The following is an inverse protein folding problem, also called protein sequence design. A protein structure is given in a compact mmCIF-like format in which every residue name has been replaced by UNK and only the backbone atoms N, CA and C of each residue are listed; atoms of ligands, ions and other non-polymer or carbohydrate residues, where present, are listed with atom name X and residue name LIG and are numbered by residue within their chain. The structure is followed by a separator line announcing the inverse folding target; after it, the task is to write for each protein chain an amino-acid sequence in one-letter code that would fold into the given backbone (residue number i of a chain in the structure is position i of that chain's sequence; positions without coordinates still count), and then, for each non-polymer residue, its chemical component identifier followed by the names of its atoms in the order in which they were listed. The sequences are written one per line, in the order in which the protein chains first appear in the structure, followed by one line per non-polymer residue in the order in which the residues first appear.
data_IF_000957513319
#
_entry.id   IF_000957513319
#
_cell.length_a   1.000
_cell.length_b   1.000
_cell.length_c   1.000
_cell.angle_alpha   90.00
_cell.angle_beta   90.00
_cell.angle_gamma   90.00
#
_symmetry.space_group_name_H-M   'P 1'
#
loop_
_entity.id
_entity.type
_entity.pdbx_description
1 polymer ?
#
# COMPACT_ATOMS: atom_id res chain seq x y z
N UNK A 1 -6.65 -26.06 30.17
CA UNK A 1 -8.00 -26.17 28.67
C UNK A 1 -6.38 -26.70 27.44
N UNK A 2 -7.32 -28.30 27.62
CA UNK A 2 -6.27 -28.90 25.97
C UNK A 2 -6.50 -28.03 24.73
N UNK A 3 -6.62 -27.25 24.16
CA UNK A 3 -6.71 -27.32 22.74
C UNK A 3 -6.82 -28.34 21.66
N UNK A 4 -7.51 -28.37 20.94
CA UNK A 4 -8.08 -29.36 20.11
C UNK A 4 -7.07 -29.40 18.71
N UNK A 5 -6.52 -30.58 18.58
CA UNK A 5 -5.41 -30.65 17.67
C UNK A 5 -5.48 -30.04 16.18
N UNK A 6 -6.88 -30.09 16.18
CA UNK A 6 -7.05 -29.25 14.61
C UNK A 6 -7.10 -27.78 14.58
N UNK A 7 -7.63 -27.45 15.99
CA UNK A 7 -7.06 -25.67 16.08
C UNK A 7 -5.91 -25.29 16.41
N UNK A 8 -4.82 -26.06 16.66
CA UNK A 8 -3.40 -26.08 16.67
C UNK A 8 -2.80 -26.40 15.61
N UNK A 9 -3.05 -27.24 14.37
CA UNK A 9 -3.14 -27.27 13.43
C UNK A 9 -3.51 -25.98 12.37
N UNK A 10 -4.87 -25.65 12.51
CA UNK A 10 -5.16 -24.27 11.80
C UNK A 10 -4.46 -22.91 12.13
N UNK A 11 -3.85 -22.67 13.24
CA UNK A 11 -3.57 -21.44 13.72
C UNK A 11 -1.86 -21.36 13.26
N UNK A 12 -1.17 -23.00 13.88
CA UNK A 12 -0.33 -22.96 13.04
C UNK A 12 0.37 -22.57 11.25
N UNK A 13 -0.85 -23.77 10.36
CA UNK A 13 -0.87 -22.71 9.03
C UNK A 13 -0.76 -21.80 9.06
N UNK A 14 -1.62 -20.87 9.19
CA UNK A 14 -1.24 -19.35 8.89
C UNK A 14 -0.94 -18.64 9.57
N UNK A 15 -0.14 -19.22 11.00
CA UNK A 15 1.17 -18.73 11.19
C UNK A 15 2.33 -18.23 10.26
N UNK A 16 2.73 -20.40 9.78
CA UNK A 16 3.29 -19.80 8.86
C UNK A 16 3.11 -19.22 7.49
N UNK A 17 1.78 -19.01 7.22
CA UNK A 17 1.64 -18.75 5.58
C UNK A 17 1.83 -16.85 6.23
N UNK A 18 1.52 -16.54 6.94
CA UNK A 18 1.69 -15.00 7.33
C UNK A 18 3.51 -15.11 7.44
N UNK A 19 3.98 -15.84 8.19
CA UNK A 19 5.54 -15.77 8.62
C UNK A 19 6.17 -15.90 6.94
N UNK A 20 5.74 -17.08 5.94
CA UNK A 20 6.48 -16.68 4.75
C UNK A 20 6.05 -15.80 3.71
N UNK A 21 5.00 -15.09 3.99
CA UNK A 21 4.47 -14.14 3.09
C UNK A 21 5.25 -12.36 3.61
N UNK A 22 5.64 -12.46 4.83
CA UNK A 22 6.22 -11.48 5.63
C UNK A 22 7.78 -11.87 5.03
N UNK A 23 8.46 -13.05 5.22
CA UNK A 23 9.53 -13.39 4.97
C UNK A 23 10.04 -12.73 3.62
N UNK A 24 8.98 -13.31 2.46
CA UNK A 24 9.01 -13.09 0.73
C UNK A 24 9.11 -11.15 0.67
N UNK A 25 7.90 -10.69 1.19
CA UNK A 25 8.24 -9.20 0.93
C UNK A 25 9.37 -8.10 1.79
N UNK A 26 9.76 -9.00 2.74
CA UNK A 26 11.11 -8.89 3.92
C UNK A 26 12.30 -9.24 3.09
N UNK A 27 12.44 -10.16 2.30
CA UNK A 27 13.64 -10.18 1.20
C UNK A 27 13.76 -8.86 0.21
N UNK A 28 12.40 -8.37 -0.54
CA UNK A 28 12.18 -7.55 -1.35
C UNK A 28 12.91 -6.15 -0.57
N UNK A 29 12.08 -5.89 0.21
CA UNK A 29 12.56 -4.56 0.98
C UNK A 29 13.83 -4.49 1.38
N UNK A 30 14.75 -5.51 1.56
CA UNK A 30 16.36 -5.96 2.00
C UNK A 30 17.10 -5.84 0.08
N UNK A 31 16.24 -6.44 -0.77
CA UNK A 31 17.12 -6.39 -2.28
C UNK A 31 16.83 -5.19 -2.63
N UNK A 32 16.04 -4.20 -2.47
CA UNK A 32 16.01 -3.13 -3.02
C UNK A 32 16.73 -1.84 -2.46
N UNK A 33 17.92 -1.00 -3.10
CA UNK A 33 18.16 0.12 -2.50
C UNK A 33 16.96 1.22 -2.57
N UNK A 34 17.82 2.10 -1.27
CA UNK A 34 17.36 3.46 -0.67
C UNK A 34 17.17 4.07 -2.46
N UNK A 35 15.81 4.56 -2.64
CA UNK A 35 15.77 5.57 -4.07
C UNK A 35 15.15 4.72 -5.21
N UNK A 36 15.38 3.39 -5.14
CA UNK A 36 15.08 2.78 -6.02
C UNK A 36 13.43 2.74 -6.61
N UNK A 37 12.34 2.75 -5.50
CA UNK A 37 10.99 2.96 -6.10
C UNK A 37 10.61 4.17 -7.00
N UNK A 38 9.34 4.27 -7.85
CA UNK A 38 9.11 5.58 -8.19
C UNK A 38 8.87 6.69 -7.03
N UNK A 39 9.55 7.80 -7.47
CA UNK A 39 9.09 9.37 -7.03
C UNK A 39 9.69 9.09 -5.34
N UNK A 40 10.46 8.00 -5.04
CA UNK A 40 10.89 7.82 -3.78
C UNK A 40 11.72 9.19 -2.99
N UNK A 41 12.60 9.94 -3.58
CA UNK A 41 12.55 11.57 -3.49
C UNK A 41 11.70 11.93 -2.83
N UNK A 42 10.52 12.19 -3.23
CA UNK A 42 9.52 13.32 -3.11
C UNK A 42 8.84 12.68 -1.56
N UNK A 43 8.52 11.40 -1.86
CA UNK A 43 8.02 10.63 -0.48
C UNK A 43 8.93 10.87 0.85
N UNK A 44 10.07 10.52 0.50
CA UNK A 44 10.98 10.01 1.73
C UNK A 44 11.04 11.28 2.42
N UNK A 45 11.21 12.73 1.41
CA UNK A 45 11.03 14.15 2.04
C UNK A 45 9.73 14.34 2.56
N UNK A 46 9.01 13.70 2.10
CA UNK A 46 7.47 14.26 2.78
C UNK A 46 7.21 13.42 4.04
N UNK A 47 8.06 12.37 4.22
CA UNK A 47 7.64 11.51 5.62
C UNK A 47 9.28 12.09 6.61
N UNK A 48 9.92 12.51 6.08
CA UNK A 48 11.40 13.20 7.10
C UNK A 48 10.52 14.38 7.38
N UNK A 49 9.80 15.41 6.71
CA UNK A 49 9.95 17.05 7.41
C UNK A 49 8.31 17.06 7.49
N UNK A 50 7.27 16.07 7.10
CA UNK A 50 6.14 17.18 6.76
C UNK A 50 5.45 18.34 6.31
N UNK A 51 4.56 18.94 6.99
CA UNK A 51 4.61 20.28 6.60
C UNK A 51 5.27 21.32 7.56
N UNK A 52 5.21 20.91 8.90
CA UNK A 52 6.73 22.16 9.57
C UNK A 52 7.81 21.80 9.92
N UNK A 53 8.25 20.65 9.20
CA UNK A 53 9.94 20.36 9.80
C UNK A 53 9.56 19.11 10.91
N UNK A 54 10.40 18.59 11.40
CA UNK A 54 10.72 17.36 11.94
C UNK A 54 12.34 17.35 13.01
N UNK A 55 12.57 18.60 13.86
CA UNK A 55 13.86 18.61 14.34
C UNK A 55 14.11 17.21 15.31
N UNK A 56 15.18 16.74 14.85
CA UNK A 56 16.31 17.00 14.28
C UNK A 56 16.90 16.80 13.18
N UNK A 57 15.39 16.00 12.85
CA UNK A 57 16.36 15.18 11.36
C UNK A 57 15.90 16.04 9.52
N UNK A 58 14.72 16.99 9.69
CA UNK A 58 14.19 17.66 8.89
C UNK A 58 13.95 19.34 9.67
N UNK A 59 14.62 20.57 8.96
CA UNK A 59 14.19 21.85 9.26
C UNK A 59 13.43 22.93 8.08
N UNK A 60 12.78 23.56 8.01
CA UNK A 60 12.65 24.44 7.67
C UNK A 60 14.00 25.28 6.57
N UNK A 61 14.02 25.57 5.53
CA UNK A 61 15.13 26.62 4.78
C UNK A 61 15.15 27.97 5.30
N UNK A 62 15.98 28.36 5.92
CA UNK A 62 15.38 30.18 6.46
C UNK A 62 15.57 31.37 5.09
N UNK A 63 16.57 30.49 3.82
CA UNK A 63 16.51 31.09 2.59
C UNK A 63 15.37 31.25 1.58
N UNK A 64 14.74 30.16 1.55
CA UNK A 64 13.79 29.13 0.90
C UNK A 64 12.09 29.00 1.76
N UNK A 65 11.26 29.87 1.46
CA UNK A 65 10.12 29.89 2.29
C UNK A 65 9.63 28.89 1.95
N UNK A 66 9.57 27.75 1.06
CA UNK A 66 9.08 26.79 0.65
C UNK A 66 9.97 25.42 0.48
N UNK A 67 11.22 25.60 1.29
CA UNK A 67 11.90 24.38 1.01
C UNK A 67 12.62 24.01 2.29
N UNK A 68 13.12 22.71 2.49
CA UNK A 68 13.39 21.82 3.73
C UNK A 68 14.47 21.31 3.21
N UNK A 69 15.34 21.59 4.51
CA UNK A 69 16.68 20.79 4.86
C UNK A 69 16.59 19.79 5.40
N UNK A 70 17.29 18.46 4.93
CA UNK A 70 17.13 17.46 5.08
C UNK A 70 18.55 16.55 4.73
N UNK A 71 18.88 15.14 4.85
CA UNK A 71 19.99 14.36 4.32
C UNK A 71 20.21 13.93 2.95
N UNK A 72 20.69 14.45 1.98
CA UNK A 72 20.85 13.88 0.67
C UNK A 72 20.27 12.32 0.54
N UNK A 73 20.47 11.64 1.22
CA UNK A 73 20.58 10.52 1.03
C UNK A 73 18.88 10.02 1.58
N UNK A 74 17.85 11.20 1.80
CA UNK A 74 16.47 11.28 2.11
C UNK A 74 16.16 12.17 1.49
N UNK A 75 16.68 13.01 0.53
CA UNK A 75 15.95 14.07 -0.40
C UNK A 75 16.06 13.77 -1.27
N UNK A 76 17.57 13.16 -2.18
CA UNK A 76 17.83 12.41 -3.47
C UNK A 76 18.05 11.03 -3.31
N UNK A 77 17.90 9.89 -2.71
CA UNK A 77 18.20 9.07 -2.72
C UNK A 77 18.92 8.22 -4.09
N UNK A 78 18.57 8.74 -4.98
CA UNK A 78 18.93 8.03 -6.41
C UNK A 78 19.79 9.45 -6.83
N UNK A 79 20.19 9.75 -6.49
CA UNK A 79 21.31 11.46 -7.12
C UNK A 79 22.12 10.68 -8.09
N UNK A 80 23.26 9.14 -7.09
CA UNK A 80 24.49 8.66 -8.04
C UNK A 80 24.02 8.32 -9.14
N UNK A 81 22.75 7.44 -9.11
CA UNK A 81 22.59 6.62 -10.35
C UNK A 81 21.90 7.81 -11.71
N UNK A 82 21.45 8.83 -10.83
CA UNK A 82 20.67 9.67 -12.02
C UNK A 82 22.08 10.98 -12.71
N UNK A 83 22.99 10.37 -11.72
CA UNK A 83 23.98 11.67 -12.40
C UNK A 83 25.18 10.65 -13.01
N UNK A 84 25.39 9.70 -12.67
CA UNK A 84 26.76 8.45 -13.58
C UNK A 84 26.00 7.66 -14.06
N UNK A 85 25.34 7.30 -14.36
CA UNK A 85 24.47 6.27 -15.22
C UNK A 85 24.63 4.88 -14.03
N UNK A 86 24.13 3.42 -14.56
CA UNK A 86 24.44 2.45 -14.16
C UNK A 86 25.74 1.80 -14.84
N UNK A 87 26.59 2.48 -15.00
CA UNK A 87 27.67 1.65 -15.41
C UNK A 87 28.82 2.26 -14.40
N UNK A 88 28.40 2.20 -13.22
CA UNK A 88 29.30 2.95 -11.94
C UNK A 88 28.47 2.48 -10.55
N UNK A 89 29.64 1.93 -10.00
CA UNK A 89 29.18 1.05 -8.66
C UNK A 89 28.78 2.05 -7.27
N UNK A 90 27.45 1.94 -6.62
CA UNK A 90 26.91 2.50 -5.64
C UNK A 90 28.17 3.21 -4.79
N UNK A 91 29.04 3.43 -4.82
CA UNK A 91 30.09 3.69 -4.21
C UNK A 91 30.41 5.19 -4.19
N UNK A 92 29.95 6.03 -4.96
CA UNK A 92 29.54 7.94 -5.40
C UNK A 92 28.57 7.58 -4.06
N UNK A 93 27.55 7.19 -3.55
CA UNK A 93 26.68 7.31 -2.32
C UNK A 93 27.62 7.94 -1.24
N UNK A 94 29.27 7.43 -1.03
CA UNK A 94 30.15 7.78 0.16
C UNK A 94 30.22 9.33 0.23
N UNK A 95 30.34 9.94 -0.36
CA UNK A 95 30.35 12.00 -0.97
C UNK A 95 29.23 12.50 -0.07
N UNK A 96 28.22 11.60 -0.48
CA UNK A 96 27.14 12.44 0.08
C UNK A 96 26.50 12.37 1.08
N UNK A 97 26.98 10.82 1.55
CA UNK A 97 26.39 10.29 2.84
C UNK A 97 26.98 11.39 4.02
N UNK A 98 25.70 11.65 4.91
CA UNK A 98 25.75 12.68 6.13
C UNK A 98 25.85 14.11 5.53
N UNK A 99 25.78 14.22 3.88
CA UNK A 99 25.14 15.82 3.77
C UNK A 99 23.75 16.24 3.95
N UNK A 100 23.76 17.72 3.67
CA UNK A 100 22.57 17.64 3.74
C UNK A 100 22.33 18.33 2.54
N UNK A 101 20.99 18.42 2.11
CA UNK A 101 20.36 19.54 0.99
C UNK A 101 18.90 20.22 1.29
N UNK A 102 18.87 21.54 0.35
CA UNK A 102 17.37 22.13 0.62
C UNK A 102 16.46 21.55 -1.28
N UNK A 103 15.36 20.98 -0.73
CA UNK A 103 14.63 20.47 -1.27
C UNK A 103 13.11 21.50 -1.14
N UNK A 104 12.30 21.79 -2.47
CA UNK A 104 11.06 21.94 -2.21
C UNK A 104 10.25 20.63 -2.63
N UNK A 105 10.73 19.62 -2.84
CA UNK A 105 9.96 18.18 -3.48
C UNK A 105 9.54 17.42 -2.53
N UNK A 106 8.81 18.14 -1.36
CA UNK A 106 7.94 17.46 -0.91
C UNK A 106 6.31 17.84 -0.96
N UNK A 107 5.24 17.08 -0.04
CA UNK A 107 4.31 16.54 0.20
C UNK A 107 3.41 18.00 0.13
N UNK A 108 3.23 18.41 -0.67
CA UNK A 108 1.84 19.74 -0.70
C UNK A 108 1.03 20.33 -0.95
N UNK A 109 0.27 18.51 -0.56
CA UNK A 109 -1.36 17.87 0.08
C UNK A 109 -2.01 17.21 -1.19
N UNK A 110 -0.66 16.63 -2.56
CA UNK A 110 -0.72 15.77 -3.22
C UNK A 110 -1.29 14.03 -2.67
N UNK A 111 -0.57 13.48 -1.71
CA UNK A 111 -1.03 12.97 -0.99
C UNK A 111 -1.83 12.77 0.44
N UNK A 112 -2.60 12.11 0.86
CA UNK A 112 -2.79 12.14 2.03
C UNK A 112 -1.43 11.98 3.32
N UNK A 113 -2.05 12.54 4.41
CA UNK A 113 -0.80 13.00 5.50
C UNK A 113 -0.67 11.75 6.44
N UNK A 114 -1.70 10.78 6.23
CA UNK A 114 -2.06 9.57 6.90
C UNK A 114 -0.40 8.69 6.92
N UNK A 115 -0.71 8.62 5.77
CA UNK A 115 0.63 7.17 5.45
C UNK A 115 1.75 7.88 5.63
N UNK A 116 2.39 9.29 5.45
CA UNK A 116 3.58 9.83 5.59
C UNK A 116 3.60 10.22 7.15
N UNK A 117 2.77 10.55 7.95
CA UNK A 117 3.00 10.79 9.34
C UNK A 117 3.17 9.17 10.23
N UNK A 118 1.90 8.10 9.33
CA UNK A 118 2.72 6.98 10.05
C UNK A 118 4.14 6.84 10.01
N UNK A 119 4.83 6.68 9.03
CA UNK A 119 6.69 6.00 8.33
C UNK A 119 6.69 7.22 9.04
N UNK A 120 6.95 8.13 9.20
CA UNK A 120 7.52 9.48 10.32
C UNK A 120 8.11 8.61 11.45
N UNK A 121 7.60 7.94 11.64
CA UNK A 121 7.78 7.59 13.12
C UNK A 121 8.89 6.39 13.30
N UNK A 122 9.66 5.97 12.25
CA UNK A 122 10.67 5.69 11.83
C UNK A 122 12.13 6.50 11.33
N UNK A 123 11.62 7.76 11.19
CA UNK A 123 12.61 8.43 10.90
C UNK A 123 14.27 8.39 11.93
N UNK A 124 15.07 8.72 11.70
CA UNK A 124 16.10 8.54 12.84
C UNK A 124 17.20 9.11 11.49
N UNK A 125 18.46 9.39 12.74
CA UNK A 125 20.17 9.41 12.31
C UNK A 125 20.46 8.55 10.93
N UNK A 126 20.10 7.06 10.88
CA UNK A 126 20.19 6.65 9.51
C UNK A 126 19.67 6.39 8.99
N UNK A 127 19.44 7.12 7.65
CA UNK A 127 18.54 7.01 6.61
C UNK A 127 18.00 5.63 5.83
N UNK A 128 18.98 5.27 5.67
CA UNK A 128 19.18 3.55 5.32
C UNK A 128 18.54 2.67 6.33
N UNK A 129 18.55 2.64 7.12
CA UNK A 129 18.04 1.59 8.47
C UNK A 129 17.09 2.25 8.36
N UNK A 130 16.38 3.50 8.62
CA UNK A 130 14.93 4.32 8.92
C UNK A 130 14.13 3.44 7.62
N UNK A 131 14.76 3.51 6.45
CA UNK A 131 13.82 3.33 4.84
C UNK A 131 13.52 1.66 4.87
N UNK A 132 14.51 0.78 5.70
CA UNK A 132 14.51 -0.15 5.56
C UNK A 132 13.19 -0.63 7.04
N UNK A 133 13.16 -0.11 7.94
CA UNK A 133 12.55 -0.07 9.37
C UNK A 133 11.22 0.17 8.55
N UNK A 134 10.59 1.17 8.07
CA UNK A 134 9.44 1.70 7.15
C UNK A 134 8.82 0.05 5.85
N UNK A 135 10.16 -0.01 5.25
CA UNK A 135 9.64 -0.93 4.00
C UNK A 135 8.98 -3.00 4.77
N UNK A 136 10.17 -2.63 6.20
CA UNK A 136 9.51 -3.81 6.93
C UNK A 136 8.01 -3.61 7.57
N UNK A 137 8.08 -2.24 8.30
CA UNK A 137 6.59 -2.31 8.81
C UNK A 137 5.56 -2.62 7.09
N UNK A 138 5.63 -1.70 6.43
CA UNK A 138 4.88 -2.56 5.16
C UNK A 138 4.52 -3.78 4.88
N UNK A 139 5.53 -4.49 4.90
CA UNK A 139 5.66 -5.87 4.60
C UNK A 139 5.08 -6.39 5.89
N UNK A 140 5.24 -6.29 7.16
CA UNK A 140 4.25 -7.14 7.83
C UNK A 140 3.27 -6.65 7.96
N UNK A 141 2.15 -5.50 7.66
CA UNK A 141 0.99 -4.79 8.04
C UNK A 141 0.77 -5.94 6.37
N UNK A 142 0.79 -6.18 5.36
CA UNK A 142 0.92 -6.80 4.32
C UNK A 142 0.63 -7.92 4.36
N UNK A 143 1.40 -8.92 5.16
CA UNK A 143 1.81 -10.33 5.42
C UNK A 143 0.28 -10.06 6.88
N UNK A 144 0.47 -9.68 7.35
CA UNK A 144 -1.08 -10.09 8.55
C UNK A 144 -2.58 -9.91 7.87
N UNK A 145 -2.35 -8.35 6.72
CA UNK A 145 -4.13 -8.23 6.57
C UNK A 145 -4.29 -9.58 5.54
N UNK A 146 -3.63 -9.84 4.71
CA UNK A 146 -3.62 -10.75 3.28
C UNK A 146 -3.91 -11.61 4.51
N UNK A 147 -3.01 -12.21 5.27
CA UNK A 147 -3.20 -13.53 6.00
C UNK A 147 -4.56 -13.90 6.53
N UNK A 148 -5.38 -12.11 7.55
CA UNK A 148 -6.27 -12.71 8.02
C UNK A 148 -7.27 -12.20 7.10
N UNK A 149 -7.64 -11.65 5.91
CA UNK A 149 -8.38 -12.09 4.59
C UNK A 149 -9.05 -13.05 4.45
N UNK A 150 -8.08 -14.01 3.93
CA UNK A 150 -7.80 -15.26 3.08
C UNK A 150 -8.30 -16.29 4.33
N UNK A 151 -7.83 -16.24 5.55
CA UNK A 151 -8.64 -17.02 6.70
C UNK A 151 -9.53 -16.80 7.46
N UNK A 152 -10.69 -15.44 7.19
CA UNK A 152 -12.01 -15.66 6.81
C UNK A 152 -12.42 -16.66 6.62
N UNK A 153 -12.43 -17.57 5.29
CA UNK A 153 -13.09 -18.57 4.72
C UNK A 153 -11.58 -18.95 3.25
N UNK A 154 -11.07 -19.64 4.05
CA UNK A 154 -9.91 -20.59 3.42
C UNK A 154 -10.72 -21.38 2.36
N UNK A 155 -11.37 -21.76 2.33
CA UNK A 155 -12.18 -23.02 1.30
C UNK A 155 -12.28 -22.50 0.17
N UNK A 156 -13.25 -20.99 0.39
CA UNK A 156 -13.32 -20.29 -0.78
C UNK A 156 -12.55 -19.15 -1.17
N UNK A 157 -11.62 -18.90 -0.30
CA UNK A 157 -10.76 -17.65 -1.02
C UNK A 157 -9.61 -18.12 -1.17
N UNK A 158 -9.05 -19.65 -0.94
CA UNK A 158 -7.51 -20.03 -1.81
C UNK A 158 -7.05 -20.01 -3.36
N UNK A 159 -8.13 -19.98 -3.93
CA UNK A 159 -8.06 -20.32 -5.50
C UNK A 159 -8.17 -18.40 -5.83
N UNK A 160 -8.89 -17.90 -5.36
CA UNK A 160 -8.86 -16.33 -5.06
C UNK A 160 -7.38 -16.01 -4.87
N UNK A 161 -6.42 -16.47 -3.69
CA UNK A 161 -5.25 -16.17 -3.13
C UNK A 161 -4.14 -16.50 -3.71
N UNK A 162 -4.49 -17.68 -4.42
CA UNK A 162 -3.37 -18.63 -5.82
C UNK A 162 -3.24 -17.69 -6.40
N UNK A 163 -4.76 -17.05 -7.39
CA UNK A 163 -4.56 -16.72 -8.88
C UNK A 163 -3.89 -14.79 -8.02
N UNK A 164 -3.99 -14.40 -6.88
CA UNK A 164 -3.39 -13.20 -6.76
C UNK A 164 -2.01 -13.41 -6.76
N UNK A 165 -1.38 -14.71 -5.70
CA UNK A 165 -0.11 -14.76 -5.47
C UNK A 165 0.84 -15.02 -7.05
N UNK A 166 0.41 -15.44 -8.52
CA UNK A 166 0.07 -15.50 -9.96
C UNK A 166 0.82 -13.73 -10.47
N UNK A 167 -0.41 -13.17 -10.34
CA UNK A 167 -0.17 -12.08 -10.94
C UNK A 167 0.73 -10.93 -10.09
N UNK A 168 0.77 -10.98 -8.76
CA UNK A 168 1.40 -10.16 -8.41
C UNK A 168 3.09 -9.64 -8.18
N UNK A 169 3.41 -10.72 -8.51
CA UNK A 169 4.95 -10.89 -8.74
C UNK A 169 5.00 -10.53 -10.21
N UNK A 170 6.51 -9.74 -10.34
CA UNK A 170 7.10 -9.00 -9.25
C UNK A 170 6.40 -7.79 -8.82
N UNK A 171 5.87 -6.88 -9.42
CA UNK A 171 5.74 -5.54 -9.43
C UNK A 171 4.56 -5.38 -7.98
N UNK A 172 3.76 -5.41 -7.72
CA UNK A 172 2.81 -5.95 -5.99
C UNK A 172 3.83 -5.89 -5.55
N UNK A 173 4.23 -7.34 -5.29
CA UNK A 173 5.28 -7.37 -4.17
C UNK A 173 6.61 -6.22 -4.12
N UNK A 174 6.67 -6.09 -4.71
CA UNK A 174 7.81 -5.03 -4.58
C UNK A 174 7.06 -3.39 -4.01
N UNK A 175 6.35 -3.01 -4.85
CA UNK A 175 5.51 -1.49 -4.33
C UNK A 175 5.10 -1.83 -2.71
N UNK A 176 4.12 -3.40 -2.70
CA UNK A 176 4.10 -3.29 -0.93
C UNK A 176 5.19 -3.69 -0.23
N UNK A 177 6.63 -3.91 -0.80
CA UNK A 177 7.72 -4.05 0.03
C UNK A 177 8.54 -2.70 0.52
N UNK A 178 7.73 -1.38 -0.20
CA UNK A 178 8.57 -0.43 -0.59
C UNK A 178 8.23 1.14 0.13
N UNK A 179 8.67 1.65 0.36
CA UNK A 179 8.29 3.51 0.77
C UNK A 179 7.26 4.03 -0.01
N UNK A 180 7.24 3.78 -1.15
CA UNK A 180 5.87 4.14 -2.28
C UNK A 180 4.84 4.45 -1.91
N UNK A 181 3.57 5.36 -1.48
CA UNK A 181 2.05 5.29 -1.47
C UNK A 181 1.36 4.51 -2.03
N UNK A 182 1.72 3.87 -2.91
CA UNK A 182 0.47 2.65 -3.42
C UNK A 182 0.81 1.32 -2.46
N UNK A 183 2.05 0.74 -1.64
CA UNK A 183 2.00 0.00 -1.16
C UNK A 183 0.76 0.04 -0.27
N UNK A 184 -0.12 0.87 0.60
CA UNK A 184 -1.34 0.62 1.36
C UNK A 184 -2.25 0.34 0.51
N UNK A 185 -2.19 1.11 -0.72
CA UNK A 185 -3.35 1.12 -1.66
C UNK A 185 -3.34 -0.35 -2.06
N UNK A 186 -2.24 -1.22 -2.46
CA UNK A 186 -2.36 -2.69 -2.77
C UNK A 186 -2.47 -3.42 -1.76
N UNK A 187 -2.02 -3.03 -0.82
CA UNK A 187 -2.89 -4.19 0.60
C UNK A 187 -4.27 -4.10 0.93
N UNK A 188 -4.34 -2.73 0.88
CA UNK A 188 -6.12 -2.63 1.05
C UNK A 188 -6.81 -2.84 0.02
N UNK A 189 -6.65 -2.92 -1.44
CA UNK A 189 -7.26 -3.51 -2.26
C UNK A 189 -7.54 -4.93 -2.43
N UNK A 190 -6.21 -5.44 -2.49
CA UNK A 190 -6.07 -6.85 -2.35
C UNK A 190 -6.89 -6.80 -1.02
N UNK A 191 -7.04 -6.46 0.21
CA UNK A 191 -7.84 -6.76 0.89
C UNK A 191 -9.34 -7.07 1.24
N UNK A 192 -9.40 -5.49 0.92
CA UNK A 192 -10.72 -5.45 0.26
C UNK A 192 -11.78 -6.38 -0.67
N UNK A 193 -11.21 -6.71 -1.61
CA UNK A 193 -11.18 -7.44 -2.56
C UNK A 193 -11.62 -8.82 -2.29
N UNK A 194 -11.00 -9.36 -0.96
CA UNK A 194 -11.17 -10.76 -0.49
C UNK A 194 -12.37 -10.92 0.79
N UNK A 195 -11.90 -9.75 1.30
CA UNK A 195 -13.41 -9.14 2.62
C UNK A 195 -14.36 -9.29 2.32
N UNK A 196 -14.62 -8.45 1.13
CA UNK A 196 -15.98 -8.37 0.32
C UNK A 196 -16.57 -9.44 -0.21
N UNK A 197 -16.13 -10.59 -1.25
CA UNK A 197 -16.29 -11.24 -1.51
C UNK A 197 -16.64 -12.42 -0.03
N UNK A 198 -15.79 -12.46 0.91
CA UNK A 198 -16.02 -13.25 2.15
C UNK A 198 -17.02 -12.62 2.61
N UNK A 199 -17.54 -11.78 2.89
CA UNK A 199 -18.85 -11.42 3.58
C UNK A 199 -20.14 -11.60 2.34
N UNK A 200 -19.68 -11.11 1.34
CA UNK A 200 -20.94 -11.78 0.24
C UNK A 200 -21.54 -13.21 0.36
N UNK A 201 -20.69 -14.12 0.22
CA UNK A 201 -20.98 -15.49 -0.06
C UNK A 201 -20.74 -16.18 1.44
N UNK A 202 -20.69 -15.33 2.74
CA UNK A 202 -21.41 -16.16 4.02
C UNK A 202 -21.91 -15.24 4.72
N UNK A 203 -23.69 -14.11 3.95
CA UNK A 203 -24.06 -13.90 4.24
C UNK A 203 -25.26 -14.07 5.61
N UNK A 204 -25.32 -15.42 6.02
CA UNK A 204 -25.91 -16.25 6.63
C UNK A 204 -25.75 -16.60 7.94
N UNK A 205 -23.45 -16.35 7.77
CA UNK A 205 -23.31 -16.96 9.11
C UNK A 205 -22.43 -15.36 9.79
N UNK A 206 -22.81 -14.95 10.48
CA UNK A 206 -22.34 -13.84 11.61
C UNK A 206 -21.19 -13.96 12.01
N UNK A 207 -20.39 -15.04 12.19
CA UNK A 207 -19.30 -15.33 13.15
C UNK A 207 -18.23 -14.90 11.57
N UNK A 208 -18.26 -15.23 10.30
CA UNK A 208 -17.70 -14.97 9.11
C UNK A 208 -17.81 -13.31 8.52
N UNK A 209 -18.93 -12.80 7.95
CA UNK A 209 -19.57 -11.66 7.47
C UNK A 209 -19.30 -10.87 8.03
N UNK A 210 -19.65 -10.42 9.17
CA UNK A 210 -19.37 -9.81 10.57
C UNK A 210 -18.01 -8.97 10.36
N UNK A 211 -16.61 -10.30 11.01
CA UNK A 211 -15.24 -9.49 10.40
C UNK A 211 -15.17 -9.32 9.19
N UNK A 212 -15.47 -10.16 8.25
CA UNK A 212 -15.51 -9.67 6.33
C UNK A 212 -15.48 -8.31 6.65
N UNK A 213 -16.79 -7.94 6.59
CA UNK A 213 -17.29 -6.65 6.48
C UNK A 213 -16.44 -5.21 7.31
N UNK A 214 -15.90 -5.85 8.89
CA UNK A 214 -15.14 -4.80 9.07
C UNK A 214 -13.77 -5.07 8.32
N UNK A 215 -13.40 -5.91 7.81
CA UNK A 215 -11.65 -5.65 7.45
C UNK A 215 -11.46 -5.30 5.58
N UNK A 216 -13.45 -5.20 5.66
CA UNK A 216 -13.15 -4.25 4.10
C UNK A 216 -13.21 -2.99 4.74
N UNK A 217 -13.91 -2.79 5.73
CA UNK A 217 -14.13 -1.09 5.92
C UNK A 217 -12.69 -0.62 6.54
N UNK A 218 -11.89 -1.29 7.01
CA UNK A 218 -10.42 -1.10 7.46
C UNK A 218 -9.63 -0.97 6.26
N UNK A 219 -10.03 -1.91 5.08
CA UNK A 219 -8.95 -1.74 3.57
C UNK A 219 -9.53 -0.65 2.70
N UNK A 220 -10.97 0.04 3.01
CA UNK A 220 -11.37 1.20 2.64
C UNK A 220 -10.32 2.37 3.13
N UNK A 221 -10.22 2.64 4.58
CA UNK A 221 -9.11 3.31 5.34
C UNK A 221 -7.94 3.27 5.43
N UNK A 222 -7.61 2.16 5.03
CA UNK A 222 -5.98 1.94 4.33
C UNK A 222 -5.64 2.47 3.15
N UNK A 223 -6.92 2.35 2.08
CA UNK A 223 -6.53 2.48 0.58
C UNK A 223 -6.26 4.34 0.64
N UNK A 224 -7.44 4.39 1.38
CA UNK A 224 -7.34 6.46 0.89
C UNK A 224 -6.45 7.09 2.08
N UNK A 225 -6.07 6.02 3.17
CA UNK A 225 -4.91 7.11 3.98
C UNK A 225 -3.27 7.29 3.19
N UNK A 226 -3.49 6.44 2.02
CA UNK A 226 -1.92 6.35 0.97
C UNK A 226 -2.27 7.19 -0.57
N UNK A 227 -3.52 7.13 -0.92
CA UNK A 227 -3.80 7.57 -2.17
C UNK A 227 -4.84 7.69 -2.24
N UNK A 228 -5.23 9.13 -2.85
CA UNK A 228 -6.42 10.03 -2.80
C UNK A 228 -7.13 9.10 -4.17
N UNK A 229 -6.36 8.56 -4.99
CA UNK A 229 -7.00 7.74 -6.07
C UNK A 229 -7.64 6.68 -5.59
N UNK A 230 -7.39 6.08 -4.40
CA UNK A 230 -8.03 4.50 -4.06
C UNK A 230 -9.27 4.34 -4.36
N UNK A 231 -9.80 5.39 -3.27
CA UNK A 231 -11.61 5.25 -3.67
C UNK A 231 -11.90 4.85 -5.19
N UNK A 232 -11.53 5.48 -6.24
CA UNK A 232 -11.98 5.30 -7.66
C UNK A 232 -11.50 3.70 -7.94
N UNK A 233 -10.40 3.41 -7.46
CA UNK A 233 -9.89 1.78 -7.73
C UNK A 233 -10.91 0.64 -6.49
N UNK A 234 -11.03 1.30 -5.61
CA UNK A 234 -12.26 0.57 -4.94
C UNK A 234 -13.45 0.47 -5.23
N UNK A 235 -14.35 1.79 -5.79
CA UNK A 235 -15.43 1.96 -6.27
C UNK A 235 -15.26 0.98 -7.47
N UNK A 236 -14.53 0.76 -8.00
CA UNK A 236 -14.40 -0.33 -10.07
C UNK A 236 -14.18 -1.56 -9.07
N UNK A 237 -12.94 -2.18 -8.23
CA UNK A 237 -13.81 -3.40 -7.31
C UNK A 237 -14.85 -3.68 -7.31
N UNK A 238 -15.61 -2.80 -6.49
CA UNK A 238 -16.83 -3.04 -6.31
C UNK A 238 -17.67 -3.18 -6.71
N UNK A 239 -18.02 -2.66 -7.85
CA UNK A 239 -19.02 -2.28 -9.30
C UNK A 239 -18.63 -4.06 -9.28
N UNK A 240 -17.27 -4.37 -9.80
CA UNK A 240 -17.10 -5.72 -10.67
C UNK A 240 -17.68 -6.89 -9.85
N UNK A 241 -16.84 -7.07 -8.32
CA UNK A 241 -17.56 -7.94 -7.81
C UNK A 241 -18.89 -8.27 -7.62
N UNK A 242 -19.78 -6.71 -7.44
CA UNK A 242 -21.77 -7.17 -7.78
C UNK A 242 -21.81 -7.81 -8.80
N UNK A 243 -20.97 -7.23 -9.86
CA UNK A 243 -21.72 -7.89 -11.31
C UNK A 243 -21.49 -9.19 -11.48
N UNK A 244 -20.16 -9.62 -10.78
CA UNK A 244 -19.46 -10.89 -10.78
C UNK A 244 -20.82 -11.76 -9.98
N UNK A 245 -21.09 -11.87 -8.71
CA UNK A 245 -21.85 -12.25 -7.54
C UNK A 245 -23.04 -12.40 -8.11
N UNK A 246 -24.02 -10.98 -8.67
CA UNK A 246 -25.19 -11.29 -9.09
C UNK A 246 -25.51 -11.46 -10.56
N UNK A 247 -24.59 -11.85 -10.77
CA UNK A 247 -24.73 -12.18 -12.55
C UNK A 247 -26.22 -12.22 -12.80
N UNK A 248 -26.83 -11.41 -13.54
CA UNK A 248 -28.12 -11.78 -14.09
C UNK A 248 -28.66 -12.75 -14.90
N UNK A 249 -29.27 -13.71 -14.57
CA UNK A 249 -29.24 -14.89 -15.08
C UNK A 249 -29.93 -15.07 -16.71
N UNK A 250 -30.61 -13.90 -16.43
CA UNK A 250 -31.08 -13.09 -18.09
C UNK A 250 -30.33 -12.22 -18.51
N UNK A 251 -29.34 -11.91 -18.60
CA UNK A 251 -29.15 -10.28 -19.34
C UNK A 251 -29.27 -10.44 -20.68
N UNK A 252 -30.72 -10.17 -21.42
CA UNK A 252 -30.86 -9.47 -22.42
C UNK A 252 -30.60 -8.08 -22.49
N UNK A 253 -29.33 -7.74 -23.44
CA UNK A 253 -28.49 -6.33 -23.78
C UNK A 253 -29.86 -5.65 -24.03
N UNK A 254 -30.50 -4.82 -23.27
CA UNK A 254 -31.11 -3.80 -23.96
C UNK A 254 -30.78 -2.60 -23.53
N UNK A 255 -30.86 -1.60 -24.85
CA UNK A 255 -30.13 -0.35 -24.85
C UNK A 255 -30.45 0.48 -23.42
N UNK A 256 -31.06 0.34 -22.41
CA UNK A 256 -31.89 0.72 -21.15
C UNK A 256 -30.26 0.31 -19.98
N UNK A 257 -30.52 -0.98 -20.17
CA UNK A 257 -29.09 -1.39 -19.33
C UNK A 257 -27.72 -1.04 -19.11
N UNK A 258 -27.55 -0.78 -21.09
CA UNK A 258 -26.27 0.04 -21.16
C UNK A 258 -26.03 1.64 -20.89
N UNK A 259 -27.51 1.90 -21.14
CA UNK A 259 -27.55 3.48 -20.66
C UNK A 259 -27.47 3.88 -18.97
N UNK A 260 -27.71 2.78 -18.49
CA UNK A 260 -27.52 2.63 -17.11
C UNK A 260 -26.42 2.76 -16.39
N UNK A 261 -25.25 2.23 -17.04
CA UNK A 261 -24.18 1.70 -17.08
C UNK A 261 -23.44 2.98 -17.20
N UNK A 262 -23.64 3.38 -18.86
CA UNK A 262 -23.29 4.74 -18.92
C UNK A 262 -23.55 5.99 -18.17
N UNK A 263 -24.39 5.92 -17.68
CA UNK A 263 -25.39 7.02 -16.56
C UNK A 263 -24.61 6.88 -15.66
N UNK A 264 -24.35 5.99 -14.85
CA UNK A 264 -23.42 5.71 -13.82
C UNK A 264 -22.07 5.53 -14.03
N UNK A 265 -20.92 5.72 -15.02
CA UNK A 265 -20.04 6.36 -15.31
C UNK A 265 -20.11 7.68 -15.82
N UNK A 266 -20.96 8.18 -16.80
CA UNK A 266 -21.34 9.71 -16.13
C UNK A 266 -21.44 10.21 -15.23
N UNK A 267 -22.29 9.67 -14.51
CA UNK A 267 -22.79 10.31 -12.71
C UNK A 267 -21.18 10.36 -11.97
N UNK A 268 -20.84 9.14 -11.73
CA UNK A 268 -19.13 9.10 -11.77
C UNK A 268 -18.19 10.48 -12.21
N UNK A 269 -18.14 10.60 -13.36
CA UNK A 269 -17.62 11.60 -14.08
C UNK A 269 -17.96 13.11 -13.73
N UNK A 270 -19.52 13.27 -13.31
CA UNK A 270 -19.93 14.60 -12.85
C UNK A 270 -20.01 14.81 -11.51
N UNK A 271 -19.57 13.23 -11.05
CA UNK A 271 -19.09 14.03 -9.39
C UNK A 271 -17.61 14.14 -9.80
N UNK A 272 -16.59 13.36 -10.48
CA UNK A 272 -15.20 13.69 -10.51
C UNK A 272 -15.09 15.38 -11.08
N UNK A 273 -15.86 15.95 -11.67
CA UNK A 273 -15.67 17.41 -11.75
C UNK A 273 -16.55 18.84 -11.51
N UNK A 274 -16.91 18.24 -10.27
CA UNK A 274 -16.99 19.05 -9.05
C UNK A 274 -15.65 19.96 -9.08
N UNK A 275 -16.29 21.22 -9.77
CA UNK A 275 -15.45 22.31 -9.81
C UNK A 275 -14.97 22.99 -8.45
#
# INVERSE_FOLDING_TARGET
MKLSGEFVRFVAVRALMALLLFLTFAAWSFASAVGGSPDEDYVLTSIWCGTEGNPPHCRKDPNRPNAMILPIMAAEPSLCLRQLGQDYSAACQQEIYGQEISTDLFNQGLYPNTYLDTLRVFVGSDVEASVVKMRIFNSFLAAVLITVAVSLDWRRSADSFIAWLVVAAPVTIYFIASVNASSWTLIGTTCFTIATLTALKNRSTVKIWLPATFLALVSIWLTNASRSEGKQTLAIIFVAIIAFEFKPTTIVFNVQTVVTALSSVVALALLYFRL
#
